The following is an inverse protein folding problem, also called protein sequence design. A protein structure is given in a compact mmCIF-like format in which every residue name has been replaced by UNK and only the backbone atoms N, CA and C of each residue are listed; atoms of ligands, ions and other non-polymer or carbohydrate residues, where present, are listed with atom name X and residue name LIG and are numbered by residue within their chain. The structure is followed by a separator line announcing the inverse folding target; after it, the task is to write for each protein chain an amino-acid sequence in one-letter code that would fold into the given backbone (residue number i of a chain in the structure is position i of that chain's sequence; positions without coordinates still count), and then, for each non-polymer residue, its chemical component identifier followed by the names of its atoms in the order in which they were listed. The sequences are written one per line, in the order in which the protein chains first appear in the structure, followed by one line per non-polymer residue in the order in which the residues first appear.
data_IF_276760785707
#
_entry.id   IF_276760785707
#
_cell.length_a   1.000
_cell.length_b   1.000
_cell.length_c   1.000
_cell.angle_alpha   90.00
_cell.angle_beta   90.00
_cell.angle_gamma   90.00
#
_symmetry.space_group_name_H-M   'P 1'
#
loop_
_entity.id
_entity.type
_entity.pdbx_description
1 polymer ?
#
# COMPACT_ATOMS: atom_id res chain seq x y z
N UNK A 1 -15.23 32.42 15.34
CA UNK A 1 -14.88 31.91 16.03
C UNK A 1 -13.99 30.79 15.77
N UNK A 2 -12.48 30.77 16.55
CA UNK A 2 -11.33 30.48 16.68
C UNK A 2 -11.53 29.06 17.02
N UNK A 3 -11.59 28.24 16.34
CA UNK A 3 -11.63 26.76 16.92
C UNK A 3 -10.77 26.15 18.34
N UNK A 4 -11.30 26.01 19.28
CA UNK A 4 -10.65 25.77 20.61
C UNK A 4 -9.30 24.65 19.77
N UNK A 5 -8.23 24.77 20.62
CA UNK A 5 -7.12 23.58 20.50
C UNK A 5 -7.59 22.95 21.20
N UNK A 6 -8.36 21.89 20.95
CA UNK A 6 -8.89 20.55 22.18
C UNK A 6 -7.74 19.96 22.49
N UNK A 7 -6.76 19.62 22.04
CA UNK A 7 -5.45 18.96 22.56
C UNK A 7 -4.17 19.42 21.96
N UNK A 8 -3.56 19.58 23.12
CA UNK A 8 -1.75 20.42 23.08
C UNK A 8 -0.98 19.15 22.35
N UNK A 9 -1.28 17.50 23.14
CA UNK A 9 -0.45 16.57 22.40
C UNK A 9 -0.61 15.90 21.22
N UNK A 10 -0.09 16.43 20.23
CA UNK A 10 0.00 16.27 18.93
C UNK A 10 0.63 14.40 18.41
N UNK A 11 0.99 13.99 19.39
CA UNK A 11 1.37 12.64 19.41
C UNK A 11 0.92 11.85 20.78
N UNK A 12 -0.26 11.27 20.74
CA UNK A 12 -0.64 10.65 22.16
C UNK A 12 -0.03 9.42 22.50
N UNK A 13 0.81 8.77 23.71
CA UNK A 13 1.62 8.34 23.92
C UNK A 13 1.02 6.52 23.78
N UNK A 14 -0.05 6.57 24.21
CA UNK A 14 -1.15 5.50 23.70
C UNK A 14 -1.27 5.02 22.49
N UNK A 15 -1.71 6.11 21.86
CA UNK A 15 -1.84 5.77 19.76
C UNK A 15 -0.78 4.79 19.94
N UNK A 16 0.75 5.59 20.18
CA UNK A 16 2.09 5.21 19.29
C UNK A 16 2.61 4.10 20.06
N UNK A 17 2.25 3.44 21.15
CA UNK A 17 2.51 2.17 21.21
C UNK A 17 1.53 0.98 20.59
N UNK A 18 0.38 1.88 20.67
CA UNK A 18 -0.55 0.62 20.37
C UNK A 18 -0.30 0.42 19.08
N UNK A 19 -0.60 1.16 17.86
CA UNK A 19 0.05 1.07 16.59
C UNK A 19 1.06 0.58 16.76
N UNK A 20 2.26 0.83 17.34
CA UNK A 20 3.51 0.27 16.83
C UNK A 20 3.78 -1.23 17.43
N UNK A 21 2.53 -1.57 18.35
CA UNK A 21 2.34 -3.26 18.69
C UNK A 21 1.15 -3.74 17.60
N UNK A 22 0.20 -2.98 16.95
CA UNK A 22 -0.72 -3.93 15.89
C UNK A 22 0.06 -3.62 14.65
N UNK A 23 0.82 -2.60 14.05
CA UNK A 23 1.55 -2.76 13.18
C UNK A 23 2.50 -3.74 12.58
N UNK A 24 2.76 -5.02 12.96
CA UNK A 24 3.35 -6.24 12.35
C UNK A 24 2.44 -7.11 12.19
N UNK A 25 1.33 -7.05 13.24
CA UNK A 25 0.20 -7.80 12.66
C UNK A 25 -0.45 -7.38 11.92
N UNK A 26 -0.81 -5.83 11.74
CA UNK A 26 -1.57 -5.52 10.08
C UNK A 26 -0.86 -5.93 9.03
N UNK A 27 0.25 -6.00 9.01
CA UNK A 27 1.04 -6.48 7.69
C UNK A 27 0.98 -7.78 7.57
N UNK A 28 0.89 -8.89 8.83
CA UNK A 28 0.94 -10.51 8.40
C UNK A 28 -0.29 -10.74 7.81
N UNK A 29 -1.18 -10.04 8.68
CA UNK A 29 -2.80 -9.98 8.17
C UNK A 29 -2.98 -9.83 6.31
N UNK A 30 -2.40 -8.56 6.00
CA UNK A 30 -2.43 -8.46 4.70
C UNK A 30 -1.32 -8.88 3.91
N UNK A 31 -0.58 -9.60 4.08
CA UNK A 31 0.48 -10.77 3.90
C UNK A 31 -0.68 -12.20 3.56
N UNK A 32 -1.17 -12.50 5.04
CA UNK A 32 -1.92 -13.66 4.60
C UNK A 32 -3.00 -13.61 3.85
N UNK A 33 -3.66 -12.42 3.78
CA UNK A 33 -4.69 -12.19 2.67
C UNK A 33 -4.40 -12.28 1.36
N UNK A 34 -3.16 -11.60 0.99
CA UNK A 34 -2.56 -11.81 -0.18
C UNK A 34 -1.61 -13.02 -0.85
N UNK A 35 -1.59 -13.83 -0.01
CA UNK A 35 -1.18 -14.88 -0.36
C UNK A 35 -2.20 -15.97 -0.34
N UNK A 36 -3.46 -15.86 0.18
CA UNK A 36 -4.63 -16.57 0.34
C UNK A 36 -5.64 -16.07 -1.14
N UNK A 37 -5.44 -15.13 -1.71
CA UNK A 37 -6.35 -14.93 -2.99
C UNK A 37 -6.11 -15.11 -3.84
N UNK A 38 -5.11 -16.41 -3.99
CA UNK A 38 -5.04 -17.91 -5.11
C UNK A 38 -6.15 -18.63 -5.29
N UNK A 39 -6.60 -18.38 -4.15
CA UNK A 39 -7.57 -20.14 -4.43
C UNK A 39 -8.99 -19.50 -3.18
N UNK A 40 -9.42 -18.16 -2.86
CA UNK A 40 -10.27 -17.94 -2.11
C UNK A 40 -10.80 -16.77 -2.56
N UNK A 41 -11.83 -16.26 -2.31
CA UNK A 41 -12.23 -14.40 -2.25
C UNK A 41 -10.86 -14.00 -1.28
N UNK A 42 -10.32 -12.64 -1.59
CA UNK A 42 -9.08 -12.15 -1.52
C UNK A 42 -8.01 -12.01 -2.70
N UNK A 43 -7.09 -10.72 -3.00
CA UNK A 43 -5.97 -10.69 -3.69
C UNK A 43 -5.08 -9.43 -3.25
N UNK A 44 -4.61 -9.00 -4.40
CA UNK A 44 -4.09 -7.69 -4.56
C UNK A 44 -4.46 -6.25 -3.56
N UNK A 45 -5.59 -5.85 -4.11
CA UNK A 45 -6.78 -5.23 -4.05
C UNK A 45 -6.75 -4.97 -2.55
N UNK A 46 -7.29 -5.81 -1.88
CA UNK A 46 -7.57 -5.90 -0.62
C UNK A 46 -6.63 -6.64 0.83
N UNK A 47 -5.69 -6.84 0.46
CA UNK A 47 -4.49 -7.09 0.89
C UNK A 47 -3.38 -5.57 1.15
N UNK A 48 -3.85 -4.63 -0.11
CA UNK A 48 -2.76 -3.82 -0.33
C UNK A 48 -3.88 -2.31 0.86
N UNK A 49 -5.08 -2.60 1.05
CA UNK A 49 -5.84 -1.49 1.59
C UNK A 49 -5.60 -2.03 3.11
N UNK A 50 -5.65 -3.13 3.52
CA UNK A 50 -4.99 -3.59 4.68
C UNK A 50 -3.38 -3.30 5.37
N UNK A 51 -2.55 -3.07 4.25
CA UNK A 51 -1.27 -2.54 4.16
C UNK A 51 -1.53 -1.20 4.04
N UNK A 52 -2.07 -0.59 3.55
CA UNK A 52 -2.15 1.30 3.42
C UNK A 52 -2.99 1.77 4.77
N UNK A 53 -4.10 1.31 5.45
CA UNK A 53 -4.77 1.40 6.80
C UNK A 53 -3.37 0.95 8.02
N UNK A 54 -2.47 0.31 7.39
CA UNK A 54 -1.14 0.21 8.64
C UNK A 54 -0.40 1.07 8.21
N UNK A 55 -0.22 1.66 7.18
CA UNK A 55 0.91 2.66 7.30
C UNK A 55 0.28 3.61 7.56
N UNK A 56 -0.95 4.29 7.06
CA UNK A 56 -1.59 5.31 7.59
C UNK A 56 -1.97 5.55 8.95
N UNK A 57 -1.99 4.79 9.64
CA UNK A 57 -2.22 4.67 11.54
C UNK A 57 -0.97 4.62 11.86
N UNK A 58 0.65 4.26 11.29
CA UNK A 58 1.49 4.62 11.78
C UNK A 58 1.90 6.20 11.54
N UNK A 59 1.68 6.70 10.32
CA UNK A 59 1.42 7.95 9.86
C UNK A 59 0.95 8.92 11.07
N UNK A 60 -0.76 9.17 11.21
CA UNK A 60 -1.56 9.48 12.17
C UNK A 60 -0.92 9.42 13.70
N UNK A 61 -0.05 8.60 13.89
CA UNK A 61 0.29 8.48 15.23
C UNK A 61 1.55 8.74 15.63
N UNK A 62 2.54 9.03 14.70
CA UNK A 62 3.65 9.40 14.49
C UNK A 62 4.23 10.59 14.31
N UNK A 63 3.14 11.24 13.90
CA UNK A 63 3.12 12.64 12.72
C UNK A 63 4.32 12.53 11.35
N UNK A 64 3.75 13.78 11.06
CA UNK A 64 4.13 13.95 9.60
C UNK A 64 5.40 14.49 9.34
N UNK A 65 6.37 14.54 10.32
CA UNK A 65 7.98 14.49 10.36
C UNK A 65 8.78 13.43 10.47
N UNK A 66 8.26 12.93 11.27
CA UNK A 66 9.01 11.31 11.64
C UNK A 66 8.55 10.64 10.90
N UNK A 67 7.01 10.27 9.94
CA UNK A 67 6.51 9.53 8.59
C UNK A 67 7.67 10.43 7.12
N UNK A 68 7.54 11.09 6.76
CA UNK A 68 8.10 12.13 5.71
C UNK A 68 9.59 11.82 6.44
N UNK A 69 10.59 11.80 7.08
CA UNK A 69 11.95 11.22 6.68
C UNK A 69 11.58 9.53 7.27
N UNK A 70 10.73 9.07 7.52
CA UNK A 70 10.97 7.54 6.94
C UNK A 70 10.24 6.44 5.55
N UNK A 71 9.51 7.35 4.73
CA UNK A 71 8.77 7.45 3.47
C UNK A 71 9.50 8.00 2.54
N UNK A 72 10.88 7.51 2.33
CA UNK A 72 11.90 8.17 0.85
C UNK A 72 11.63 7.92 0.02
N UNK A 73 10.70 6.87 0.19
CA UNK A 73 10.19 6.35 -1.44
C UNK A 73 9.18 6.94 -2.33
N UNK A 74 9.31 7.82 -3.24
CA UNK A 74 8.38 8.37 -4.18
C UNK A 74 7.29 7.53 -4.39
N UNK A 75 6.16 8.02 -3.92
CA UNK A 75 5.00 6.88 -3.87
C UNK A 75 4.82 6.46 -5.37
N UNK A 76 4.80 7.87 -6.07
CA UNK A 76 4.93 7.76 -7.57
C UNK A 76 5.89 6.91 -8.16
N UNK A 77 6.85 6.74 -8.07
CA UNK A 77 7.57 5.40 -8.53
C UNK A 77 7.09 4.24 -8.01
N UNK A 78 6.42 4.04 -7.31
CA UNK A 78 5.73 2.55 -6.36
C UNK A 78 4.68 2.28 -7.55
N UNK A 79 3.54 3.58 -7.74
CA UNK A 79 2.59 3.07 -8.72
C UNK A 79 2.71 2.89 -9.95
N UNK A 80 4.19 3.78 -10.36
CA UNK A 80 4.22 3.74 -11.55
C UNK A 80 4.99 2.15 -12.25
N UNK A 81 6.06 1.18 -10.78
CA UNK A 81 6.22 0.14 -10.93
C UNK A 81 5.33 -1.07 -11.31
N UNK A 82 4.39 -0.55 -9.82
CA UNK A 82 2.50 -1.27 -9.76
C UNK A 82 2.03 -1.50 -10.98
N UNK A 83 1.98 -0.48 -11.86
CA UNK A 83 1.20 -0.42 -13.13
C UNK A 83 1.99 -1.25 -14.16
N UNK A 84 2.88 -0.58 -14.46
CA UNK A 84 4.19 -1.55 -15.15
C UNK A 84 4.08 -3.11 -15.03
N UNK A 85 4.04 -3.55 -14.02
CA UNK A 85 4.13 -5.33 -13.13
C UNK A 85 2.82 -5.68 -13.72
N UNK A 86 1.81 -4.86 -13.09
CA UNK A 86 0.66 -5.15 -14.29
C UNK A 86 0.12 -5.36 -15.51
N UNK A 87 0.49 -4.56 -16.24
CA UNK A 87 0.45 -4.35 -17.47
C UNK A 87 1.29 -4.89 -18.41
N UNK A 88 2.43 -5.34 -18.17
CA UNK A 88 3.52 -6.08 -18.46
C UNK A 88 2.93 -7.61 -18.12
N UNK A 89 2.41 -8.03 -16.78
CA UNK A 89 1.78 -9.07 -16.93
C UNK A 89 0.61 -9.62 -18.19
N UNK A 90 -0.43 -8.99 -17.96
CA UNK A 90 -1.52 -8.52 -19.45
C UNK A 90 -0.50 -8.99 -20.99
N UNK A 91 0.33 -8.20 -21.31
CA UNK A 91 1.40 -7.86 -22.16
C UNK A 91 2.21 -9.47 -22.60
N UNK A 92 2.67 -10.08 -21.40
CA UNK A 92 3.10 -11.65 -21.53
C UNK A 92 2.56 -12.18 -22.63
N UNK A 93 0.74 -12.22 -21.48
CA UNK A 93 0.15 -13.07 -21.75
C UNK A 93 -0.18 -13.14 -23.48
N UNK A 94 -0.69 -11.86 -23.92
CA UNK A 94 -0.61 -11.75 -25.43
C UNK A 94 0.46 -12.07 -26.29
N UNK A 95 1.71 -11.63 -25.84
CA UNK A 95 2.62 -12.54 -26.89
C UNK A 95 2.72 -13.72 -26.73
N UNK A 96 1.76 -14.65 -25.99
CA UNK A 96 1.84 -16.15 -25.40
C UNK A 96 0.79 -16.49 -26.91
N UNK A 97 0.26 -15.57 -27.38
CA UNK A 97 -1.52 -15.92 -28.17
C UNK A 97 -2.49 -15.73 -27.94
N UNK A 98 -2.37 -15.61 -26.24
CA UNK A 98 -3.68 -15.62 -25.50
C UNK A 98 -4.44 -14.19 -25.59
N UNK A 99 -5.74 -13.74 -25.15
CA UNK A 99 -6.94 -12.62 -24.72
C UNK A 99 -5.56 -11.56 -23.77
N UNK A 100 -5.54 -10.89 -23.48
CA UNK A 100 -5.05 -9.72 -22.43
C UNK A 100 -5.81 -9.96 -21.42
N UNK A 101 -4.74 -10.21 -20.13
CA UNK A 101 -5.02 -10.25 -18.86
C UNK A 101 -5.88 -11.88 -18.75
N UNK A 102 -5.76 -13.09 -19.71
CA UNK A 102 -5.71 -14.61 -19.93
C UNK A 102 -4.76 -14.73 -18.55
N UNK A 103 -5.10 -15.76 -17.22
CA UNK A 103 -4.79 -16.30 -16.48
C UNK A 103 -3.93 -17.61 -17.83
N UNK A 104 -2.92 -17.45 -17.56
CA UNK A 104 -2.12 -18.61 -18.10
C UNK A 104 -1.51 -19.18 -16.99
N UNK A 105 -1.95 -20.56 -16.88
CA UNK A 105 -1.16 -21.22 -16.04
C UNK A 105 0.14 -22.18 -16.73
N UNK A 106 0.96 -21.16 -16.44
CA UNK A 106 2.41 -21.33 -16.78
C UNK A 106 3.77 -22.09 -15.90
N UNK A 107 3.62 -23.38 -16.10
CA UNK A 107 4.92 -24.34 -15.22
C UNK A 107 5.84 -23.55 -15.19
N UNK A 108 6.09 -22.69 -14.56
CA UNK A 108 7.67 -22.23 -14.38
C UNK A 108 8.35 -23.31 -13.58
N UNK A 109 8.91 -23.82 -14.37
CA UNK A 109 9.72 -25.63 -13.21
C UNK A 109 11.12 -24.02 -12.22
N UNK A 110 11.17 -23.92 -11.25
CA UNK A 110 12.11 -23.89 -10.60
C UNK A 110 13.27 -24.79 -9.99
N UNK A 111 14.33 -24.96 -10.05
CA UNK A 111 14.67 -26.20 -9.61
C UNK A 111 15.33 -26.48 -7.96
N UNK A 112 14.66 -25.38 -7.19
CA UNK A 112 14.59 -25.68 -6.04
C UNK A 112 13.57 -26.07 -5.27
N UNK A 113 12.29 -25.89 -5.61
CA UNK A 113 10.60 -25.82 -4.65
C UNK A 113 9.27 -26.78 -5.83
N UNK A 114 10.11 -27.51 -6.79
CA UNK A 114 9.37 -28.08 -7.32
C UNK A 114 8.16 -27.87 -8.69
N UNK A 115 7.15 -28.13 -8.99
CA UNK A 115 6.08 -27.21 -9.75
C UNK A 115 5.65 -25.98 -8.92
N UNK A 116 5.98 -25.07 -9.00
CA UNK A 116 5.50 -23.75 -8.80
C UNK A 116 4.11 -23.12 -9.63
N UNK A 117 2.91 -22.93 -9.74
CA UNK A 117 1.81 -22.25 -10.29
C UNK A 117 2.51 -20.49 -10.13
N UNK A 118 3.04 -20.01 -10.32
CA UNK A 118 3.72 -18.22 -10.69
C UNK A 118 2.54 -18.18 -11.73
N UNK A 119 0.90 -18.08 -11.18
CA UNK A 119 0.28 -17.77 -11.93
C UNK A 119 0.09 -16.17 -12.14
N UNK A 120 0.24 -15.81 -13.62
CA UNK A 120 0.15 -14.36 -14.22
C UNK A 120 -0.53 -13.39 -13.00
N UNK A 121 -1.90 -14.45 -12.21
CA UNK A 121 -2.36 -13.61 -11.56
C UNK A 121 -1.69 -12.93 -10.12
N UNK A 122 -0.95 -13.86 -9.80
CA UNK A 122 0.03 -13.49 -8.62
C UNK A 122 0.76 -11.71 -8.62
N UNK A 123 1.56 -12.02 -10.37
CA UNK A 123 2.19 -11.05 -10.43
C UNK A 123 1.38 -9.80 -10.92
N UNK A 124 -0.15 -10.23 -11.36
CA UNK A 124 -1.06 -8.64 -11.76
C UNK A 124 -1.32 -8.43 -10.08
N UNK A 125 -1.76 -8.89 -9.50
CA UNK A 125 -2.51 -9.05 -7.65
C UNK A 125 -0.94 -8.26 -7.44
N UNK A 126 0.30 -8.60 -7.02
CA UNK A 126 1.22 -7.43 -7.04
C UNK A 126 0.88 -6.18 -7.56
N UNK A 127 0.96 -6.03 -8.78
CA UNK A 127 0.97 -4.80 -9.51
C UNK A 127 -0.08 -4.07 -8.95
N UNK A 128 -1.33 -4.59 -8.48
CA UNK A 128 -2.33 -3.90 -7.90
C UNK A 128 -2.10 -3.33 -6.37
N UNK A 129 -1.16 -4.48 -5.40
CA UNK A 129 -1.11 -3.98 -4.04
C UNK A 129 -0.45 -2.89 -4.50
N UNK A 130 0.60 -2.88 -4.84
CA UNK A 130 1.86 -1.61 -5.11
C UNK A 130 1.22 -0.45 -5.56
N UNK A 131 0.38 -0.36 -5.86
CA UNK A 131 -0.80 0.98 -6.81
C UNK A 131 -1.67 1.39 -5.72
N UNK A 132 -2.34 0.04 -5.03
CA UNK A 132 -3.45 0.44 -4.17
C UNK A 132 -2.29 1.46 -2.75
N UNK A 133 -1.70 0.92 -2.23
CA UNK A 133 -0.93 1.22 -1.15
C UNK A 133 -0.29 2.39 -1.89
N UNK A 134 0.33 2.59 -3.25
CA UNK A 134 1.00 3.84 -3.27
C UNK A 134 0.28 5.03 -3.62
N UNK A 135 -1.09 4.77 -4.09
CA UNK A 135 -1.65 5.93 -4.11
C UNK A 135 -2.86 6.39 -3.06
N UNK A 136 -3.11 5.10 -2.62
CA UNK A 136 -3.33 5.44 -1.02
C UNK A 136 -2.67 6.59 0.18
N UNK A 137 -1.71 6.10 0.81
CA UNK A 137 -0.50 6.61 1.41
C UNK A 137 -0.34 7.88 0.17
N UNK A 138 0.06 8.15 -0.76
CA UNK A 138 0.03 9.90 -1.50
C UNK A 138 -1.02 10.23 -1.08
N UNK A 139 -2.08 10.20 -1.28
CA UNK A 139 -3.47 10.81 -1.30
C UNK A 139 -3.68 11.40 0.17
N UNK A 140 -2.95 10.88 1.41
CA UNK A 140 -2.82 10.74 2.77
C UNK A 140 -1.73 11.90 3.11
N UNK A 141 -0.82 11.55 2.33
CA UNK A 141 0.16 13.12 2.59
C UNK A 141 0.01 13.96 1.74
N UNK A 142 -0.55 14.10 0.78
CA UNK A 142 -1.03 15.39 -0.18
C UNK A 142 -2.08 15.75 0.89
N UNK A 143 -2.63 15.49 1.37
CA UNK A 143 -3.80 15.84 1.98
C UNK A 143 -3.41 16.96 3.36
N UNK A 144 -2.43 15.77 3.99
CA UNK A 144 -1.87 16.48 5.51
C UNK A 144 -1.14 17.36 5.11
N UNK A 145 -0.54 17.43 4.06
CA UNK A 145 0.33 18.76 3.55
C UNK A 145 -0.64 20.04 3.44
N UNK A 146 -1.85 20.07 2.45
CA UNK A 146 -2.52 20.83 2.36
C UNK A 146 -3.16 21.50 3.38
N UNK A 147 -3.52 20.40 4.60
CA UNK A 147 -4.25 20.85 5.90
C UNK A 147 -2.80 21.61 6.75
N UNK A 148 -1.88 21.32 6.66
CA UNK A 148 -0.80 22.05 7.46
C UNK A 148 -0.91 23.44 6.70
N UNK A 149 -0.88 23.81 5.43
CA UNK A 149 -0.38 24.94 4.88
C UNK A 149 -1.91 25.76 5.03
N UNK A 150 -2.83 25.54 5.00
CA UNK A 150 -4.29 26.37 5.80
C UNK A 150 -4.04 26.48 6.97
N UNK A 151 -3.88 25.98 8.19
CA UNK A 151 -3.48 26.35 9.30
C UNK A 151 -2.17 27.37 9.38
N UNK A 152 -0.97 27.53 8.85
CA UNK A 152 -0.02 28.44 9.07
C UNK A 152 -0.38 29.65 8.16
N UNK A 153 -1.56 29.62 7.21
CA UNK A 153 -2.22 30.85 6.64
C UNK A 153 -3.47 31.42 7.65
N UNK A 154 -3.34 30.99 8.77
CA UNK A 154 -4.51 31.60 9.62
C UNK A 154 -4.05 31.64 11.01
N UNK A 155 -2.41 31.68 11.28
CA UNK A 155 -1.82 31.58 12.52
C UNK A 155 -1.25 33.57 11.71
N UNK A 156 -1.17 33.67 10.70
CA UNK A 156 -0.29 34.90 10.07
C UNK A 156 -1.53 35.88 9.38
N UNK A 157 -2.31 35.49 9.98
CA UNK A 157 -3.42 36.96 9.63
C UNK A 157 -4.30 37.30 11.35
#
# INVERSE_FOLDING_TARGET
EAGLKWNEDNHPVIMQTLTRLLFPLMIMVAAFIFIRGHNLPGGGFIAGLIASVAIIVQYLSNGIGWTSIRLKFDMHWVIGLGLLIATLTGLVSMGLGYPFLTTTFTYLNWPVVGKFEIASALAFDLGVFLVVVGATVLALVQLGNLSNASHEKEEVK
#
